data_IF_731776320481
#
_entry.id   IF_731776320481
#
_cell.length_a   1.000
_cell.length_b   1.000
_cell.length_c   1.000
_cell.angle_alpha   90.00
_cell.angle_beta   90.00
_cell.angle_gamma   90.00
#
_symmetry.space_group_name_H-M   'P 1'
#
loop_
_entity.id
_entity.type
_entity.pdbx_description
1 polymer ?
#
# COMPACT_ATOMS: atom_id res chain seq x y z
N UNK A 1 -11.85 10.58 -7.66
CA UNK A 1 -11.52 9.36 -7.16
C UNK A 1 -10.76 8.77 -6.71
N UNK A 2 -9.77 8.56 -5.73
CA UNK A 2 -8.70 8.17 -5.23
C UNK A 2 -8.41 7.32 -6.13
N UNK A 3 -6.89 7.45 -7.23
CA UNK A 3 -6.51 6.85 -7.88
C UNK A 3 -4.86 5.87 -6.80
N UNK A 4 -4.95 4.65 -7.33
CA UNK A 4 -4.18 3.55 -6.39
C UNK A 4 -2.95 3.06 -7.61
N UNK A 5 -1.70 3.87 -6.99
CA UNK A 5 -0.62 3.72 -8.01
C UNK A 5 0.53 3.85 -7.35
N UNK A 6 1.65 2.74 -8.41
CA UNK A 6 2.94 2.27 -7.45
C UNK A 6 3.41 3.59 -7.07
N UNK A 7 4.03 3.54 -5.89
CA UNK A 7 5.08 4.89 -5.15
C UNK A 7 3.84 5.66 -4.64
N UNK A 8 2.78 5.62 -4.80
CA UNK A 8 1.98 6.22 -3.63
C UNK A 8 1.77 5.76 -2.24
N UNK A 9 1.86 6.45 -1.04
CA UNK A 9 1.44 6.16 0.40
C UNK A 9 0.16 6.20 0.62
N UNK A 10 0.51 5.37 1.15
CA UNK A 10 -1.38 4.83 2.09
C UNK A 10 -1.18 4.24 3.36
N UNK A 11 -2.09 4.79 4.64
CA UNK A 11 -2.53 4.52 5.61
C UNK A 11 -2.98 2.94 5.42
N UNK A 12 -2.58 2.40 6.17
CA UNK A 12 -3.48 0.70 6.55
C UNK A 12 -4.53 1.16 7.64
N UNK A 13 -5.69 0.96 7.47
CA UNK A 13 -7.15 1.29 8.25
C UNK A 13 -7.94 0.10 8.59
N UNK A 14 -7.45 -1.00 8.10
CA UNK A 14 -8.01 -2.46 8.45
C UNK A 14 -6.90 -3.62 8.17
N UNK A 15 -6.39 -3.91 9.08
CA UNK A 15 -5.56 -5.72 9.33
C UNK A 15 -6.05 -6.72 9.88
N UNK A 16 -6.20 -8.07 9.30
CA UNK A 16 -5.80 -8.82 10.54
C UNK A 16 -4.92 -9.13 11.46
N UNK A 17 -3.87 -8.02 11.33
CA UNK A 17 -2.91 -7.62 12.22
C UNK A 17 -3.31 -6.56 13.05
N UNK A 18 -3.66 -6.49 13.83
CA UNK A 18 -4.15 -5.17 14.17
C UNK A 18 -2.55 -4.16 14.72
N UNK A 19 -1.40 -4.37 14.67
CA UNK A 19 -0.40 -3.57 14.94
C UNK A 19 -0.12 -3.07 14.01
N UNK A 20 -0.44 -3.47 12.83
CA UNK A 20 -0.35 -2.62 11.29
C UNK A 20 -1.43 -1.44 11.26
N UNK A 21 -2.08 -1.47 11.70
CA UNK A 21 -3.00 -0.44 11.67
C UNK A 21 -2.99 0.41 11.71
N UNK A 22 -3.03 2.09 11.05
CA UNK A 22 -2.61 3.38 11.70
C UNK A 22 -1.24 3.36 10.43
N UNK A 23 -0.40 2.14 10.36
CA UNK A 23 1.07 2.24 9.42
C UNK A 23 0.74 3.35 8.11
N UNK A 24 1.71 3.83 7.83
CA UNK A 24 2.17 4.44 6.51
C UNK A 24 2.75 3.45 6.01
N UNK A 25 2.58 3.22 4.45
CA UNK A 25 2.69 2.00 3.78
C UNK A 25 2.97 2.69 2.52
N UNK A 26 3.76 2.18 1.57
CA UNK A 26 4.59 2.89 0.09
C UNK A 26 3.83 1.59 -0.55
N UNK A 27 3.05 1.82 -1.64
CA UNK A 27 2.10 0.99 -2.71
C UNK A 27 3.38 0.60 -3.83
N UNK A 28 3.71 -0.80 -3.93
CA UNK A 28 4.73 -1.15 -4.15
C UNK A 28 4.63 -1.90 -5.96
N UNK A 29 3.19 -2.21 -5.96
CA UNK A 29 2.99 -2.73 -7.27
C UNK A 29 1.24 -3.77 -7.24
N UNK A 30 0.34 -3.69 -8.56
CA UNK A 30 -0.62 -4.11 -7.99
C UNK A 30 -0.37 -5.93 -7.83
N UNK A 31 -1.24 -6.80 -7.33
CA UNK A 31 -1.07 -8.16 -7.46
C UNK A 31 -2.26 -8.22 -8.59
N UNK A 32 -1.94 -9.72 -9.61
CA UNK A 32 -3.23 -10.26 -9.98
C UNK A 32 -2.86 -12.00 -9.28
N UNK A 33 -4.16 -12.24 -9.82
CA UNK A 33 -5.02 -13.50 -9.43
C UNK A 33 -4.12 -14.68 -9.87
N UNK A 34 -3.41 -15.36 -9.63
CA UNK A 34 -2.86 -16.55 -9.46
C UNK A 34 -0.79 -16.34 -9.37
N UNK A 35 -0.90 -14.45 -9.29
CA UNK A 35 0.68 -14.48 -9.50
C UNK A 35 1.20 -14.60 -8.09
N UNK A 36 2.74 -14.83 -8.55
CA UNK A 36 4.03 -14.98 -7.71
C UNK A 36 4.52 -14.04 -7.15
N UNK A 37 4.99 -13.35 -6.09
CA UNK A 37 5.98 -12.51 -5.98
C UNK A 37 7.15 -13.11 -4.59
N UNK A 38 8.28 -12.75 -4.43
CA UNK A 38 9.02 -12.89 -3.70
C UNK A 38 9.09 -11.81 -2.80
N UNK A 39 9.34 -12.43 -1.52
CA UNK A 39 9.41 -11.51 -0.14
C UNK A 39 11.04 -11.22 0.42
N UNK A 40 11.08 -10.21 1.06
CA UNK A 40 12.52 -10.15 1.39
C UNK A 40 13.58 -10.82 1.72
N UNK A 41 12.96 -11.78 2.07
CA UNK A 41 13.52 -13.01 2.70
C UNK A 41 13.60 -14.03 1.75
N UNK A 42 13.67 -14.04 0.54
CA UNK A 42 13.79 -14.43 -1.02
C UNK A 42 12.87 -15.54 -0.83
N UNK A 43 11.72 -16.24 -0.12
CA UNK A 43 10.72 -16.80 -0.38
C UNK A 43 9.56 -16.20 -0.84
N UNK A 44 9.17 -17.09 -1.65
CA UNK A 44 8.07 -16.76 -2.82
C UNK A 44 6.70 -17.66 -2.36
N UNK A 45 5.48 -16.71 -2.71
CA UNK A 45 4.17 -16.76 -2.08
C UNK A 45 3.49 -16.66 -3.57
N UNK A 46 2.51 -16.97 -4.11
CA UNK A 46 1.27 -17.34 -4.46
C UNK A 46 0.31 -16.07 -3.90
N UNK A 47 -0.35 -15.74 -4.40
CA UNK A 47 -1.54 -14.62 -3.82
C UNK A 47 -3.00 -15.54 -5.11
N UNK A 48 -3.56 -16.41 -4.37
CA UNK A 48 -4.80 -16.78 -4.79
C UNK A 48 -5.76 -15.82 -3.91
N UNK A 49 -6.60 -15.37 -5.01
CA UNK A 49 -7.79 -14.43 -4.60
C UNK A 49 -7.98 -13.53 -5.36
N UNK A 50 -7.23 -12.93 -5.87
CA UNK A 50 -6.90 -11.46 -6.33
C UNK A 50 -7.58 -10.74 -7.66
N UNK A 51 -9.02 -11.72 -7.73
CA UNK A 51 -9.93 -11.43 -8.52
C UNK A 51 -10.97 -10.71 -8.43
N UNK A 52 -11.62 -10.69 -6.54
CA UNK A 52 -12.95 -9.98 -5.94
C UNK A 52 -12.31 -8.23 -5.65
N UNK A 53 -10.74 -7.98 -5.05
CA UNK A 53 -10.73 -6.70 -4.92
C UNK A 53 -8.96 -6.89 -5.33
N UNK A 54 -9.23 -5.62 -5.96
CA UNK A 54 -7.77 -5.47 -6.73
C UNK A 54 -6.40 -5.59 -5.30
N UNK A 55 -5.38 -6.02 -5.20
CA UNK A 55 -4.25 -6.36 -4.22
C UNK A 55 -3.09 -5.57 -4.59
N UNK A 56 -2.55 -5.00 -3.45
CA UNK A 56 -0.98 -4.35 -3.04
C UNK A 56 -0.31 -4.84 -2.44
N UNK A 57 1.04 -5.06 -3.07
CA UNK A 57 1.90 -5.43 -2.47
C UNK A 57 2.15 -4.22 -1.89
N UNK A 58 2.61 -3.40 -0.96
CA UNK A 58 2.81 -2.98 -0.09
C UNK A 58 4.46 -2.99 0.83
N UNK A 59 5.41 -1.93 1.15
CA UNK A 59 6.28 -1.65 1.69
C UNK A 59 5.91 -0.72 2.79
N UNK A 60 7.00 -0.94 4.20
CA UNK A 60 6.93 -0.42 5.13
C UNK A 60 6.95 -0.74 6.29
N UNK A 61 6.74 -0.28 7.67
CA UNK A 61 6.83 -1.25 9.01
C UNK A 61 5.21 -2.08 9.22
N UNK A 62 5.16 -3.25 8.33
CA UNK A 62 4.33 -3.83 8.26
C UNK A 62 4.56 -5.57 7.94
N UNK A 63 3.96 -6.17 8.60
CA UNK A 63 3.88 -7.78 8.55
C UNK A 63 5.45 -7.90 9.65
N UNK A 64 5.26 -7.66 10.56
CA UNK A 64 6.12 -7.55 11.96
C UNK A 64 5.61 -8.59 12.67
N UNK A 65 5.81 -9.87 12.02
CA UNK A 65 5.68 -11.37 12.48
C UNK A 65 6.82 -11.50 13.48
N UNK A 66 6.93 -12.26 14.55
CA UNK A 66 7.25 -12.63 15.81
C UNK A 66 8.67 -13.40 15.59
N UNK A 67 8.90 -13.45 13.92
CA UNK A 67 10.10 -14.45 13.59
C UNK A 67 11.05 -13.93 12.89
N UNK A 68 10.13 -12.60 12.65
CA UNK A 68 10.97 -11.47 11.36
C UNK A 68 11.11 -11.84 10.46
N UNK A 69 11.13 -13.29 9.83
CA UNK A 69 10.99 -13.34 8.45
C UNK A 69 10.75 -12.59 7.37
N UNK A 70 9.53 -12.14 7.78
CA UNK A 70 8.69 -10.85 6.63
C UNK A 70 8.43 -10.19 7.21
N UNK A 71 9.31 -9.15 7.90
CA UNK A 71 9.28 -7.69 8.09
C UNK A 71 9.48 -6.71 6.89
N UNK A 72 8.37 -5.97 6.89
CA UNK A 72 9.13 -4.46 5.60
C UNK A 72 8.18 -4.80 4.35
N UNK A 73 7.27 -6.27 3.95
CA UNK A 73 6.37 -5.69 2.80
C UNK A 73 4.81 -6.82 3.39
N UNK A 74 3.88 -6.17 2.94
CA UNK A 74 2.90 -6.99 3.17
C UNK A 74 1.37 -6.73 1.90
N UNK A 75 0.20 -7.57 1.60
CA UNK A 75 -0.56 -7.67 0.97
C UNK A 75 -2.42 -6.86 1.30
N UNK A 76 -2.51 -5.43 1.14
CA UNK A 76 -3.51 -5.25 1.21
C UNK A 76 -4.74 -5.44 0.29
N UNK A 77 -5.87 -5.38 0.47
CA UNK A 77 -6.70 -5.15 -0.50
C UNK A 77 -6.94 -3.09 -0.54
N UNK A 78 -7.70 -2.97 -1.48
CA UNK A 78 -7.34 -1.08 -1.78
C UNK A 78 -8.69 -0.82 -0.01
N UNK A 79 -9.53 -1.52 -0.06
CA UNK A 79 -10.81 -1.31 0.92
C UNK A 79 -10.27 -1.56 2.66
N UNK A 80 -8.72 -1.90 2.60
CA UNK A 80 -7.77 -1.81 4.23
C UNK A 80 -6.97 -0.87 4.00
N UNK A 81 -6.89 0.11 2.74
CA UNK A 81 -6.01 1.10 2.69
C UNK A 81 -6.44 2.50 2.64
N UNK A 82 -5.93 3.52 2.83
CA UNK A 82 -6.38 4.95 3.03
C UNK A 82 -5.42 5.55 1.75
N UNK A 83 -5.90 6.09 0.57
CA UNK A 83 -4.31 6.99 0.15
C UNK A 83 -4.47 8.13 0.61
N UNK A 84 -2.86 8.27 0.83
CA UNK A 84 -2.75 9.78 1.89
C UNK A 84 -2.51 11.03 0.49
N UNK A 85 -2.27 10.56 -0.44
CA UNK A 85 -2.11 11.54 -1.90
C UNK A 85 -3.46 11.70 -2.80
N UNK A 86 -3.90 12.47 -2.36
CA UNK A 86 -5.43 12.22 -3.31
C UNK A 86 -5.31 13.16 -4.80
N UNK A 87 -3.86 13.28 -5.14
CA UNK A 87 -3.59 13.87 -6.50
C UNK A 87 -3.88 15.09 -6.80
N UNK A 88 -4.39 16.56 -5.27
CA UNK A 88 -4.11 17.43 -5.64
C UNK A 88 -2.67 18.07 -5.78
N UNK A 89 -2.26 18.13 -6.88
CA UNK A 89 -1.40 19.09 -7.30
C UNK A 89 -1.69 20.74 -7.39
N UNK A 90 -0.91 21.08 -5.88
CA UNK A 90 -1.22 22.73 -5.58
C UNK A 90 -0.14 23.15 -6.45
N UNK A 91 -0.39 23.71 -7.57
CA UNK A 91 0.08 24.36 -8.54
C UNK A 91 0.67 25.82 -7.86
N UNK A 92 2.23 25.98 -7.68
CA UNK A 92 2.22 26.80 -6.50
C UNK A 92 2.50 28.61 -7.23
N UNK A 93 2.46 28.68 -8.67
CA UNK A 93 1.83 29.35 -9.18
C UNK A 93 0.84 30.01 -9.06
N UNK A 94 -1.02 28.91 -8.72
CA UNK A 94 -2.24 29.37 -8.41
C UNK A 94 -2.07 30.36 -6.86
N UNK A 95 -1.29 29.87 -5.68
CA UNK A 95 -1.51 30.01 -4.67
C UNK A 95 -1.07 31.67 -4.34
N UNK A 96 0.16 32.24 -5.77
CA UNK A 96 0.77 33.44 -5.59
C UNK A 96 -0.43 34.37 -6.23
N UNK A 97 -1.71 33.82 -7.21
CA UNK A 97 -2.72 34.45 -7.39
C UNK A 97 -3.80 35.42 -6.15
N UNK A 98 -3.98 34.38 -5.19
CA UNK A 98 -4.95 35.09 -4.23
C UNK A 98 -4.13 36.17 -3.45
N UNK A 99 -2.76 36.42 -3.58
CA UNK A 99 -2.41 37.16 -2.85
C UNK A 99 -1.93 38.75 -3.48
N UNK A 100 -2.04 39.07 -4.40
CA UNK A 100 -2.27 40.16 -5.79
C UNK A 100 -3.58 40.60 -5.58
#
# INVERSE_FOLDING_TARGET
>A
MALYEAGKLALVISSPNTSEIGRCVTLTRRLHDGEYFKAPDGSEYRYDNATETYQWIVSGDVSIYLDGKFSGMSVFSESELMLLDDGEWVCQCDLMKEFI
#
